data_IF_229638887848
#
_entry.id   IF_229638887848
#
_cell.length_a   1.000
_cell.length_b   1.000
_cell.length_c   1.000
_cell.angle_alpha   90.00
_cell.angle_beta   90.00
_cell.angle_gamma   90.00
#
_symmetry.space_group_name_H-M   'P 1'
#
loop_
_entity.id
_entity.type
_entity.pdbx_description
1 polymer ?
#
# COMPACT_ATOMS: atom_id res chain seq x y z
N UNK A 1 14.03 -3.35 -23.14
CA UNK A 1 13.76 -3.06 -21.56
C UNK A 1 14.07 -1.50 -21.19
N UNK A 2 13.39 -0.63 -21.36
CA UNK A 2 13.41 0.85 -20.89
C UNK A 2 14.18 0.70 -19.27
N UNK A 3 15.42 1.11 -19.18
CA UNK A 3 15.53 1.63 -18.02
C UNK A 3 14.99 2.04 -16.98
N UNK A 4 14.54 1.76 -15.87
CA UNK A 4 13.76 2.78 -15.14
C UNK A 4 14.65 3.78 -14.35
N UNK A 5 14.90 4.67 -14.78
CA UNK A 5 15.92 5.74 -14.79
C UNK A 5 14.96 7.00 -13.66
N UNK A 6 14.13 6.82 -12.96
CA UNK A 6 13.85 7.32 -11.94
C UNK A 6 12.88 6.67 -10.60
N UNK A 7 13.65 6.09 -9.66
CA UNK A 7 13.26 5.27 -8.66
C UNK A 7 13.20 6.31 -7.74
N UNK A 8 12.05 6.03 -6.69
CA UNK A 8 11.86 6.75 -5.69
C UNK A 8 11.89 5.66 -4.58
N UNK A 9 12.58 6.15 -3.36
CA UNK A 9 12.90 5.09 -2.29
C UNK A 9 11.99 5.36 -1.32
N UNK A 10 11.96 4.43 -0.15
CA UNK A 10 11.07 4.14 1.12
C UNK A 10 11.17 5.27 1.45
N UNK A 11 9.81 6.39 2.20
CA UNK A 11 10.65 7.26 2.51
C UNK A 11 9.87 7.01 4.53
N UNK A 12 9.49 6.12 4.87
CA UNK A 12 9.45 5.44 6.00
C UNK A 12 9.88 4.47 6.29
N UNK A 13 10.63 3.16 5.50
CA UNK A 13 10.96 2.26 5.85
C UNK A 13 12.07 2.28 7.05
N UNK A 14 11.81 1.20 8.33
CA UNK A 14 12.39 1.36 9.35
C UNK A 14 12.02 2.38 10.94
N UNK A 15 10.97 3.17 10.45
CA UNK A 15 9.83 4.15 11.66
C UNK A 15 8.40 3.36 11.36
N UNK A 16 7.78 3.40 10.14
CA UNK A 16 5.97 2.93 10.13
C UNK A 16 6.32 1.52 9.60
N UNK A 17 7.15 0.75 9.19
CA UNK A 17 6.83 -0.29 9.12
C UNK A 17 8.70 -0.82 9.10
N UNK A 18 8.76 -2.44 9.18
CA UNK A 18 10.40 -2.63 8.82
C UNK A 18 10.92 -2.31 7.52
N UNK A 19 11.85 -1.96 7.76
CA UNK A 19 13.13 -1.65 6.58
C UNK A 19 13.62 -3.42 5.84
N UNK A 20 13.73 -4.23 6.82
CA UNK A 20 14.00 -5.46 6.56
C UNK A 20 12.83 -6.46 6.10
N UNK A 21 13.12 -6.65 4.66
CA UNK A 21 11.79 -7.48 3.83
C UNK A 21 11.36 -8.81 4.00
N UNK A 22 11.88 -9.79 5.55
CA UNK A 22 11.34 -10.94 5.94
C UNK A 22 10.49 -10.28 7.28
N UNK A 23 11.03 -9.49 8.39
CA UNK A 23 10.03 -9.02 8.91
C UNK A 23 8.81 -8.02 8.52
N UNK A 24 9.04 -7.41 7.03
CA UNK A 24 7.85 -6.76 6.47
C UNK A 24 6.81 -7.88 6.27
N UNK A 25 6.78 -8.66 5.33
CA UNK A 25 6.71 -9.82 5.09
C UNK A 25 5.63 -10.46 6.00
N UNK A 26 6.64 -10.81 7.48
CA UNK A 26 5.74 -11.61 8.59
C UNK A 26 4.55 -10.35 9.14
N UNK A 27 4.86 -9.24 9.36
CA UNK A 27 4.31 -8.41 10.31
C UNK A 27 2.95 -7.89 9.11
N UNK A 28 2.99 -7.94 7.45
CA UNK A 28 2.10 -7.83 6.40
C UNK A 28 1.25 -9.14 6.84
N UNK A 29 1.86 -10.63 6.83
CA UNK A 29 0.71 -11.67 7.39
C UNK A 29 0.28 -11.99 8.80
N UNK A 30 1.11 -11.41 9.65
CA UNK A 30 0.12 -11.00 10.92
C UNK A 30 -1.01 -10.03 11.04
N UNK A 31 -0.62 -8.93 10.21
CA UNK A 31 -2.22 -8.26 9.64
C UNK A 31 -2.92 -8.61 8.81
N UNK A 32 -3.09 -9.04 8.23
CA UNK A 32 -3.90 -10.42 7.48
C UNK A 32 -4.76 -11.51 8.17
N UNK A 33 -3.84 -12.36 9.59
CA UNK A 33 -4.28 -12.83 10.56
C UNK A 33 -5.29 -12.51 11.14
N UNK A 34 -5.10 -11.18 11.95
CA UNK A 34 -6.11 -10.36 12.62
C UNK A 34 -6.71 -9.55 12.12
N UNK A 35 -7.17 -9.54 10.22
CA UNK A 35 -8.06 -9.10 9.71
C UNK A 35 -10.01 -9.18 10.08
N UNK A 36 -10.53 -8.48 9.90
CA UNK A 36 -11.79 -9.05 9.63
C UNK A 36 -12.47 -8.65 8.28
N UNK A 37 -12.89 -10.25 7.78
CA UNK A 37 -13.22 -10.91 6.58
C UNK A 37 -14.25 -10.01 5.83
N UNK A 38 -14.42 -9.67 4.58
CA UNK A 38 -15.94 -9.13 4.44
C UNK A 38 -16.98 -10.43 4.61
N UNK A 39 -18.39 -9.56 4.78
CA UNK A 39 -19.41 -10.59 4.16
C UNK A 39 -19.36 -11.56 3.24
N UNK A 40 -20.02 -12.77 3.14
CA UNK A 40 -19.71 -13.60 1.90
C UNK A 40 -20.75 -13.23 0.45
N UNK A 41 -22.18 -12.32 1.33
CA UNK A 41 -22.31 -11.73 -0.02
C UNK A 41 -22.12 -10.49 -0.30
N UNK A 42 -20.84 -9.78 0.17
CA UNK A 42 -20.81 -8.80 -0.14
C UNK A 42 -20.13 -8.49 -1.74
N UNK A 43 -20.91 -6.89 -1.83
CA UNK A 43 -20.32 -6.78 -3.87
C UNK A 43 -19.04 -6.23 -3.85
N UNK A 44 -18.96 -6.85 -5.99
CA UNK A 44 -17.43 -6.18 -5.81
C UNK A 44 -16.50 -4.44 -5.55
N UNK A 45 -15.46 -4.71 -4.89
CA UNK A 45 -15.69 -3.76 -4.72
C UNK A 45 -14.54 -2.68 -5.19
N UNK A 46 -14.92 -1.64 -6.06
CA UNK A 46 -14.25 -0.75 -6.91
C UNK A 46 -12.75 0.35 -6.15
N UNK A 47 -13.12 1.04 -4.69
CA UNK A 47 -12.48 1.55 -4.40
C UNK A 47 -11.99 0.78 -2.73
N UNK A 48 -11.00 1.44 -2.22
CA UNK A 48 -10.66 0.97 -0.43
C UNK A 48 -10.35 2.53 0.18
N UNK A 49 -10.92 2.75 1.22
CA UNK A 49 -10.06 3.38 2.11
C UNK A 49 -9.08 2.95 3.09
N UNK A 50 -7.86 3.14 3.41
CA UNK A 50 -7.20 2.48 4.49
C UNK A 50 -6.52 3.32 5.10
N UNK A 51 -5.61 3.02 6.37
CA UNK A 51 -4.89 3.87 7.52
C UNK A 51 -4.10 3.86 6.87
N UNK A 52 -3.20 4.93 7.52
CA UNK A 52 -1.50 5.27 6.62
C UNK A 52 -0.41 5.17 7.91
N UNK A 53 -1.17 4.90 8.90
CA UNK A 53 -0.57 5.12 10.78
C UNK A 53 0.92 3.80 10.36
N UNK A 54 1.90 3.79 11.22
CA UNK A 54 2.47 2.34 11.53
C UNK A 54 1.72 1.12 11.47
N UNK A 55 2.65 0.40 10.79
CA UNK A 55 1.63 -1.46 10.86
C UNK A 55 1.35 -1.85 12.26
N UNK A 56 2.08 -1.42 13.02
CA UNK A 56 1.65 -2.03 14.33
C UNK A 56 0.65 -1.71 14.95
N UNK A 57 0.31 -0.26 14.71
CA UNK A 57 -1.04 0.38 15.20
C UNK A 57 -2.24 0.11 13.80
N UNK A 58 -2.12 0.30 12.52
CA UNK A 58 -3.39 0.29 11.78
C UNK A 58 -2.97 -1.09 10.62
N UNK A 59 -2.00 -1.93 11.32
CA UNK A 59 -1.60 -2.88 9.82
C UNK A 59 -3.03 -4.01 10.15
N UNK A 60 -3.72 -4.33 10.81
CA UNK A 60 -5.20 -5.52 10.56
C UNK A 60 -6.63 -4.51 10.15
N UNK A 61 -6.12 -3.59 10.47
CA UNK A 61 -7.71 -2.60 9.55
C UNK A 61 -7.00 -2.68 8.72
N UNK A 62 -5.83 -1.94 7.85
CA UNK A 62 -5.77 -1.61 6.78
C UNK A 62 -5.81 -3.38 5.85
N UNK A 63 -5.76 -4.65 6.41
CA UNK A 63 -5.76 -5.88 6.14
C UNK A 63 -7.19 -6.29 5.53
N UNK A 64 -7.97 -5.43 6.67
CA UNK A 64 -9.40 -5.88 6.54
C UNK A 64 -9.78 -5.38 5.05
N UNK A 65 -9.60 -3.81 4.73
CA UNK A 65 -9.83 -3.18 3.53
C UNK A 65 -9.08 -4.33 2.36
N UNK A 66 -7.62 -4.89 2.77
CA UNK A 66 -6.91 -5.31 1.53
C UNK A 66 -8.18 -6.35 0.71
N UNK A 67 -8.44 -7.15 1.92
CA UNK A 67 -9.47 -8.53 1.87
C UNK A 67 -10.67 -8.53 1.24
N UNK A 68 -10.72 -6.87 1.13
CA UNK A 68 -12.35 -6.35 -0.48
C UNK A 68 -11.22 -6.51 -1.91
N UNK A 69 -10.25 -6.57 -2.03
CA UNK A 69 -10.14 -6.89 -3.35
C UNK A 69 -9.21 -8.26 -3.62
N UNK A 70 -9.15 -9.29 -2.66
CA UNK A 70 -8.91 -10.64 -2.94
C UNK A 70 -9.20 -11.24 -3.92
N UNK A 71 -10.58 -11.17 -3.99
CA UNK A 71 -11.55 -11.96 -5.14
C UNK A 71 -11.38 -10.97 -6.62
N UNK A 72 -10.47 -9.99 -6.85
CA UNK A 72 -10.33 -9.15 -7.85
C UNK A 72 -9.05 -9.06 -8.39
N UNK A 73 -8.44 -10.61 -9.31
CA UNK A 73 -7.29 -10.74 -9.97
C UNK A 73 -7.25 -9.52 -10.94
N UNK A 74 -8.72 -9.61 -11.10
CA UNK A 74 -8.67 -8.57 -12.89
C UNK A 74 -8.14 -7.12 -12.88
N UNK A 75 -7.48 -6.99 -11.26
CA UNK A 75 -6.77 -5.39 -11.25
C UNK A 75 -5.68 -5.39 -11.40
N UNK A 76 -5.50 -4.54 -12.65
CA UNK A 76 -4.48 -4.65 -13.17
C UNK A 76 -3.84 -2.95 -12.97
N UNK A 77 -4.19 -1.95 -12.70
CA UNK A 77 -3.77 -0.97 -12.63
C UNK A 77 -4.55 -0.33 -10.73
N UNK A 78 -3.78 0.34 -10.00
CA UNK A 78 -4.57 1.25 -8.70
C UNK A 78 -4.44 2.58 -9.00
N UNK A 79 -4.83 3.37 -8.82
CA UNK A 79 -4.74 4.71 -8.17
C UNK A 79 -4.50 4.59 -6.83
N UNK A 80 -3.02 5.21 -6.39
CA UNK A 80 -3.32 5.43 -4.69
C UNK A 80 -3.41 7.03 -4.55
N UNK A 81 -4.20 7.44 -3.89
CA UNK A 81 -4.38 8.90 -3.32
C UNK A 81 -4.24 9.22 -1.82
N UNK A 82 -3.10 10.27 -1.30
CA UNK A 82 -3.27 10.14 -0.08
C UNK A 82 -2.53 11.74 0.22
N UNK A 83 -3.31 12.19 1.35
CA UNK A 83 -2.88 13.73 1.41
C UNK A 83 -1.60 14.07 1.63
N UNK A 84 -1.44 15.33 1.72
CA UNK A 84 -0.16 16.10 1.95
C UNK A 84 0.13 16.64 2.74
N UNK A 85 0.74 16.34 4.05
CA UNK A 85 1.02 16.27 5.41
C UNK A 85 2.37 16.87 5.85
N UNK A 86 2.92 17.36 4.66
CA UNK A 86 4.50 18.52 4.86
C UNK A 86 4.52 19.59 3.88
N UNK A 87 3.78 19.76 3.24
CA UNK A 87 3.79 20.69 2.08
C UNK A 87 2.64 20.94 1.50
N UNK A 88 1.84 22.45 1.55
CA UNK A 88 0.30 23.01 0.81
C UNK A 88 0.86 22.30 -0.76
N UNK A 89 -0.52 21.83 -0.77
CA UNK A 89 -0.72 21.57 -2.63
C UNK A 89 -1.57 22.27 -2.79
N UNK A 90 -1.86 22.89 -3.94
CA UNK A 90 -2.92 23.83 -4.71
C UNK A 90 -3.71 22.45 -6.06
N UNK A 91 -4.52 21.83 -5.69
CA UNK A 91 -5.04 20.42 -6.44
C UNK A 91 -4.25 19.29 -6.50
N UNK A 92 -4.14 18.59 -7.25
CA UNK A 92 -3.72 17.01 -7.22
C UNK A 92 -1.60 17.04 -7.78
N UNK A 93 -1.28 16.44 -7.17
CA UNK A 93 0.30 16.50 -7.57
C UNK A 93 0.21 14.81 -7.85
N UNK A 94 1.27 14.40 -9.46
CA UNK A 94 1.40 13.12 -9.50
C UNK A 94 2.90 12.89 -9.30
N UNK A 95 3.86 11.26 -9.07
CA UNK A 95 4.93 11.30 -9.03
C UNK A 95 5.48 11.65 -10.53
N UNK A 96 6.62 12.14 -10.70
CA UNK A 96 7.46 11.81 -11.79
C UNK A 96 8.55 10.85 -11.84
N UNK A 97 8.18 9.66 -10.95
CA UNK A 97 8.98 8.65 -10.54
C UNK A 97 8.40 7.44 -11.68
N UNK A 98 9.26 6.85 -12.37
CA UNK A 98 9.38 5.72 -13.17
C UNK A 98 8.82 3.87 -12.33
N UNK A 99 9.27 4.15 -11.00
CA UNK A 99 9.02 3.23 -10.07
C UNK A 99 9.41 3.34 -8.51
N UNK A 100 8.68 2.53 -7.64
CA UNK A 100 8.57 3.08 -6.52
C UNK A 100 9.02 1.97 -5.57
N UNK A 101 10.33 2.12 -5.13
CA UNK A 101 10.87 0.87 -4.00
C UNK A 101 10.21 0.84 -3.08
N UNK A 102 10.18 -0.28 -2.61
CA UNK A 102 9.63 -1.31 -1.27
C UNK A 102 10.25 -2.13 -0.98
N UNK A 103 10.61 -2.43 0.73
CA UNK A 103 11.35 -3.59 0.70
C UNK A 103 10.95 -4.89 0.25
N UNK A 104 9.91 -4.99 -0.18
CA UNK A 104 9.52 -5.83 -1.04
C UNK A 104 9.63 -6.23 -2.20
N UNK A 105 10.09 -5.11 -2.69
CA UNK A 105 10.49 -5.03 -4.17
C UNK A 105 10.36 -3.62 -5.13
N UNK A 106 10.84 -3.26 -6.24
CA UNK A 106 9.83 -2.61 -6.93
C UNK A 106 8.56 -2.50 -7.65
N UNK A 107 7.38 -1.37 -7.27
CA UNK A 107 6.86 -1.19 -8.17
C UNK A 107 6.04 -0.29 -9.06
N UNK A 108 6.00 -0.55 -10.61
CA UNK A 108 6.28 0.20 -11.28
C UNK A 108 4.70 1.47 -11.09
N UNK A 109 5.50 2.59 -11.63
CA UNK A 109 4.33 3.97 -11.78
C UNK A 109 3.86 3.58 -13.32
#
# INVERSE_FOLDING_TARGET
MSELRRIRPPAVAGTFYPADPDQLARQVRAGFADAVPPPADAPPTAAIVVPHAGLIYSGAVAASAYLRLADRPDIERIVLMGPSHRVPVAGIAATSADAWQTPLGLVAV
#
